data_IF_829847603540
#
_entry.id   IF_829847603540
#
_cell.length_a   1.000
_cell.length_b   1.000
_cell.length_c   1.000
_cell.angle_alpha   90.00
_cell.angle_beta   90.00
_cell.angle_gamma   90.00
#
_symmetry.space_group_name_H-M   'P 1'
#
loop_
_entity.id
_entity.type
_entity.pdbx_description
1 polymer ?
#
# COMPACT_ATOMS: atom_id res chain seq x y z
N UNK A 1 -5.82 3.26 -20.94
CA UNK A 1 -4.00 3.48 -21.22
C UNK A 1 -4.06 2.78 -19.39
N UNK A 2 -3.37 1.43 -19.25
CA UNK A 2 -3.31 0.77 -17.63
C UNK A 2 -1.69 1.86 -17.14
N UNK A 3 -1.00 2.21 -18.28
CA UNK A 3 0.48 2.19 -18.04
C UNK A 3 1.05 3.65 -17.02
N UNK A 4 -0.19 4.55 -16.65
CA UNK A 4 -0.19 5.83 -15.61
C UNK A 4 -0.70 5.39 -14.60
N UNK A 5 -0.90 4.26 -14.00
CA UNK A 5 -0.97 3.73 -12.25
C UNK A 5 0.15 2.36 -12.32
N UNK A 6 0.37 3.00 -11.06
CA UNK A 6 1.07 1.32 -10.29
C UNK A 6 0.34 -0.10 -9.95
N UNK A 7 0.71 -0.91 -10.49
CA UNK A 7 0.11 -2.34 -10.98
C UNK A 7 -0.85 -2.42 -9.66
N UNK A 8 -0.31 -1.56 -8.27
CA UNK A 8 -0.84 -1.91 -6.98
C UNK A 8 -0.86 -0.98 -6.15
N UNK A 9 -1.79 -0.80 -5.18
CA UNK A 9 -1.77 0.15 -4.22
C UNK A 9 -2.43 -0.77 -3.00
N UNK A 10 -2.38 -0.16 -1.25
CA UNK A 10 -2.81 -0.88 -0.27
C UNK A 10 -3.95 0.36 -0.16
N UNK A 11 -5.28 -0.22 0.79
CA UNK A 11 -6.49 0.48 0.72
C UNK A 11 -6.28 0.70 2.41
N UNK A 12 -6.20 2.05 2.80
CA UNK A 12 -6.14 2.25 4.29
C UNK A 12 -7.15 2.09 5.37
N UNK A 13 -8.79 2.03 4.49
CA UNK A 13 -10.08 1.97 5.18
C UNK A 13 -10.36 1.10 5.78
N UNK A 14 -9.61 -0.43 4.85
CA UNK A 14 -10.27 -1.78 5.15
C UNK A 14 -10.16 -2.21 6.79
N UNK A 15 -8.58 -1.29 7.49
CA UNK A 15 -8.27 -2.15 8.59
C UNK A 15 -9.31 -1.26 9.87
N UNK A 16 -10.53 -0.61 9.66
CA UNK A 16 -11.24 0.15 11.11
C UNK A 16 -11.55 -1.56 10.96
N UNK A 17 -11.95 -2.31 10.44
CA UNK A 17 -12.95 -3.54 10.94
C UNK A 17 -12.03 -4.50 11.20
N UNK A 18 -11.10 -4.80 10.17
CA UNK A 18 -10.56 -5.95 10.20
C UNK A 18 -9.16 -6.15 11.09
N UNK A 19 -8.99 -4.78 11.54
CA UNK A 19 -7.44 -4.90 11.85
C UNK A 19 -6.52 -4.89 10.86
N UNK A 20 -6.58 -4.93 9.43
CA UNK A 20 -5.39 -5.42 8.38
C UNK A 20 -5.89 -4.33 7.31
N UNK A 21 -4.55 -3.91 6.65
CA UNK A 21 -4.64 -3.07 5.38
C UNK A 21 -4.40 -3.90 4.53
N UNK A 22 -5.16 -3.41 3.03
CA UNK A 22 -5.64 -4.79 1.78
C UNK A 22 -4.57 -3.93 0.90
N UNK A 23 -3.73 -4.98 0.12
CA UNK A 23 -3.55 -4.16 -1.16
C UNK A 23 -4.49 -5.05 -2.18
N UNK A 24 -4.63 -3.98 -3.09
CA UNK A 24 -5.40 -3.96 -4.05
C UNK A 24 -5.15 -3.83 -5.57
N UNK A 25 -5.01 -5.02 -6.51
CA UNK A 25 -5.02 -4.91 -7.58
C UNK A 25 -5.69 -3.47 -8.04
N UNK A 26 -4.82 -2.17 -8.86
CA UNK A 26 -4.91 -1.30 -9.01
C UNK A 26 -6.24 -1.39 -10.33
N UNK A 27 -6.27 -2.34 -11.29
CA UNK A 27 -7.19 -2.70 -12.28
C UNK A 27 -8.84 -2.88 -11.68
N UNK A 28 -8.75 -3.71 -10.17
CA UNK A 28 -9.93 -3.61 -9.85
C UNK A 28 -10.44 -2.00 -8.93
N UNK A 29 -10.05 -1.38 -9.18
CA UNK A 29 -10.56 -0.06 -8.92
C UNK A 29 -11.17 0.68 -9.50
N UNK A 30 -12.67 0.60 -9.45
CA UNK A 30 -13.73 1.15 -10.25
C UNK A 30 -13.74 2.65 -10.69
N UNK A 31 -13.17 3.61 -9.85
CA UNK A 31 -13.44 4.96 -10.41
C UNK A 31 -12.17 5.52 -10.49
N UNK A 32 -10.92 4.77 -11.23
CA UNK A 32 -9.63 5.23 -11.73
C UNK A 32 -9.35 6.78 -12.17
N UNK A 33 -10.54 6.88 -13.07
CA UNK A 33 -10.28 8.94 -13.51
C UNK A 33 -10.33 9.47 -12.25
N UNK A 34 -10.73 9.20 -10.94
CA UNK A 34 -10.87 10.01 -9.79
C UNK A 34 -10.24 9.60 -8.83
N UNK A 35 -8.95 8.84 -9.10
CA UNK A 35 -8.28 7.88 -7.76
C UNK A 35 -6.91 8.69 -7.61
N UNK A 36 -6.98 9.00 -6.44
CA UNK A 36 -5.89 10.07 -5.77
C UNK A 36 -5.09 8.50 -4.56
N UNK A 37 -4.06 8.88 -4.76
CA UNK A 37 -3.04 8.12 -3.92
C UNK A 37 -2.10 8.82 -3.47
N UNK A 38 -1.09 8.69 -2.50
CA UNK A 38 0.09 9.16 -1.75
C UNK A 38 0.92 8.30 -2.46
N UNK A 39 2.08 8.75 -2.70
CA UNK A 39 3.22 7.46 -2.92
C UNK A 39 4.52 7.97 -1.71
N UNK A 40 4.83 6.41 -1.29
CA UNK A 40 5.80 6.27 -0.66
C UNK A 40 7.09 5.94 -0.70
N UNK A 41 8.01 6.28 -1.68
CA UNK A 41 8.89 5.82 -1.43
C UNK A 41 9.71 6.30 -0.51
N UNK A 42 10.46 4.95 -0.21
CA UNK A 42 11.84 4.94 1.03
C UNK A 42 12.99 4.47 -0.03
N UNK A 43 14.26 5.01 0.44
CA UNK A 43 15.77 4.58 0.34
C UNK A 43 15.98 3.57 1.17
N UNK A 44 15.12 2.45 1.44
CA UNK A 44 15.96 1.31 1.68
C UNK A 44 17.65 1.49 1.83
N UNK A 45 18.06 1.77 3.02
CA UNK A 45 19.16 2.12 3.78
C UNK A 45 20.30 1.04 2.86
N UNK A 46 20.35 0.17 4.41
CA UNK A 46 21.40 -1.13 3.63
C UNK A 46 20.93 -2.60 3.07
N UNK A 47 21.25 -2.67 2.59
CA UNK A 47 20.48 -4.15 1.56
C UNK A 47 20.32 -5.10 3.01
N UNK A 48 20.25 -5.20 4.19
CA UNK A 48 19.63 -5.88 5.21
C UNK A 48 18.42 -5.32 6.22
N UNK A 49 17.99 -3.89 5.68
CA UNK A 49 16.84 -3.50 5.72
C UNK A 49 15.46 -3.65 4.86
N UNK A 50 15.88 -3.98 3.98
CA UNK A 50 15.11 -4.51 2.65
C UNK A 50 13.95 -5.63 3.34
N UNK A 51 12.65 -5.14 3.09
CA UNK A 51 11.63 -5.75 3.81
C UNK A 51 11.61 -7.16 2.40
N UNK A 52 12.16 -8.13 2.89
CA UNK A 52 12.11 -9.44 1.50
C UNK A 52 10.83 -9.16 1.39
N UNK A 53 10.66 -8.69 0.01
CA UNK A 53 9.07 -8.82 -0.73
C UNK A 53 8.83 -10.44 -0.59
N UNK A 54 8.99 -11.47 0.34
CA UNK A 54 8.44 -13.17 0.16
C UNK A 54 7.48 -12.77 -1.12
N UNK A 55 7.82 -13.45 -1.98
CA UNK A 55 6.88 -13.52 -3.25
C UNK A 55 5.85 -14.46 -3.08
N UNK A 56 5.56 -15.19 -2.05
CA UNK A 56 4.33 -15.96 -1.34
C UNK A 56 2.72 -14.75 -1.47
N UNK A 57 1.86 -15.47 -2.69
CA UNK A 57 0.73 -15.11 -3.37
C UNK A 57 -0.06 -13.75 -3.03
N UNK A 58 0.63 -12.81 -4.12
CA UNK A 58 0.23 -11.65 -4.78
C UNK A 58 -1.45 -11.68 -5.22
N UNK A 59 -2.34 -12.12 -4.84
CA UNK A 59 -3.76 -11.83 -4.84
C UNK A 59 -4.64 -11.14 -3.76
N UNK A 60 -4.47 -11.19 -2.60
CA UNK A 60 -4.92 -11.04 -1.49
C UNK A 60 -4.24 -10.75 -0.49
N UNK A 61 -2.97 -9.84 -0.82
CA UNK A 61 -2.48 -9.12 0.51
C UNK A 61 -3.00 -8.66 1.62
N UNK A 62 -3.51 -9.42 2.35
CA UNK A 62 -3.82 -8.44 3.95
C UNK A 62 -3.04 -8.41 4.97
N UNK A 63 -2.37 -7.37 5.04
CA UNK A 63 -1.07 -7.20 6.53
C UNK A 63 -1.67 -6.81 7.77
N UNK A 64 -1.45 -7.26 8.89
CA UNK A 64 -2.05 -7.11 10.12
C UNK A 64 -1.06 -5.90 10.27
N UNK A 65 -2.03 -4.58 10.72
CA UNK A 65 -1.73 -3.44 10.87
C UNK A 65 -0.34 -3.56 12.41
N UNK A 66 -0.60 -4.76 12.95
CA UNK A 66 0.58 -4.83 13.83
C UNK A 66 1.72 -4.98 13.37
N UNK A 67 1.88 -5.83 11.98
CA UNK A 67 3.25 -6.28 11.00
C UNK A 67 3.75 -4.81 10.84
N UNK A 68 2.65 -4.30 10.10
CA UNK A 68 3.38 -2.72 9.68
C UNK A 68 4.42 -2.26 10.11
N UNK A 69 5.77 -1.75 9.88
CA UNK A 69 6.34 -0.78 10.18
C UNK A 69 5.98 0.56 10.35
N UNK A 70 7.04 1.14 11.63
CA UNK A 70 5.98 2.38 12.54
C UNK A 70 6.20 3.43 11.15
N UNK A 71 7.09 3.47 10.53
CA UNK A 71 6.82 4.44 9.17
C UNK A 71 5.61 4.03 8.00
N UNK A 72 5.10 2.94 7.94
CA UNK A 72 4.18 2.86 7.33
C UNK A 72 2.72 2.71 7.80
N UNK A 73 2.89 2.34 8.96
CA UNK A 73 1.71 2.99 10.15
C UNK A 73 1.88 4.71 10.09
N UNK A 74 2.12 5.30 10.03
CA UNK A 74 2.75 6.98 9.93
C UNK A 74 1.97 7.49 8.52
N UNK A 75 2.57 7.09 8.09
CA UNK A 75 2.19 7.22 6.57
C UNK A 75 0.41 6.75 6.15
N UNK A 76 0.13 5.69 6.76
CA UNK A 76 -1.09 5.19 6.39
C UNK A 76 -1.74 6.35 7.22
N UNK A 77 -1.47 6.67 8.17
CA UNK A 77 -2.79 7.89 9.46
C UNK A 77 -2.35 9.06 8.11
N UNK A 78 -1.37 9.39 8.21
CA UNK A 78 -1.35 11.00 6.82
C UNK A 78 -1.81 10.58 5.55
N UNK A 79 -2.08 9.85 4.89
CA UNK A 79 -2.82 9.24 3.92
C UNK A 79 -4.06 9.43 4.52
N UNK A 80 -5.07 9.33 5.19
CA UNK A 80 -6.28 9.30 5.97
C UNK A 80 -6.80 10.39 6.71
N UNK A 81 -5.77 11.39 7.62
CA UNK A 81 -5.30 12.67 7.42
C UNK A 81 -6.28 13.44 6.49
N UNK A 82 -5.23 13.04 5.28
CA UNK A 82 -5.86 13.86 4.00
C UNK A 82 -7.01 13.16 3.01
N UNK A 83 -7.94 12.56 3.68
CA UNK A 83 -9.02 12.70 3.30
C UNK A 83 -8.52 11.31 1.82
N UNK A 84 -7.66 10.76 1.92
CA UNK A 84 -7.41 9.62 1.09
C UNK A 84 -7.35 8.24 1.21
N UNK A 85 -7.38 7.30 0.56
CA UNK A 85 -7.68 5.93 0.84
C UNK A 85 -6.60 5.48 0.63
N UNK A 86 -5.54 5.68 -0.20
CA UNK A 86 -4.55 4.48 -1.26
C UNK A 86 -3.33 5.53 -1.15
N UNK A 87 -2.70 4.82 -0.82
CA UNK A 87 -1.22 4.68 -0.82
C UNK A 87 -0.37 3.72 -1.14
N UNK A 88 0.50 4.11 -2.36
CA UNK A 88 1.42 3.23 -2.70
C UNK A 88 2.64 3.13 -1.81
N UNK A 89 3.01 2.38 -1.71
CA UNK A 89 4.12 1.89 -0.33
C UNK A 89 5.40 1.16 -1.39
N UNK A 90 6.43 1.31 -1.69
CA UNK A 90 7.42 0.33 -2.14
C UNK A 90 7.99 -0.95 -2.01
N UNK A 91 7.78 -1.23 -0.63
CA UNK A 91 7.93 -2.68 -0.29
C UNK A 91 6.89 -3.43 -0.20
N UNK A 92 5.90 -3.22 -0.38
CA UNK A 92 3.86 -3.85 -0.93
C UNK A 92 3.67 -3.69 -2.03
N UNK A 93 3.94 -2.60 -2.88
CA UNK A 93 3.48 -2.71 -3.63
C UNK A 93 4.43 -2.39 -5.11
N UNK A 94 5.66 -2.84 -5.09
CA UNK A 94 6.97 -2.82 -6.02
C UNK A 94 6.49 -4.14 -6.32
N UNK A 95 6.42 -4.49 -7.92
CA UNK A 95 6.13 -5.67 -8.76
C UNK A 95 7.02 -5.54 -10.05
#
# INVERSE_FOLDING_TARGET
NLDKFPRRLLDVESYKSSGRVKVVPTDRIIDKETLRYIYLSHCWGKAADLPVATRHNLSQRYEPWSELSKTIRDAVKITRGLGLRYIWVDSLCIV
#
